data_IF_391424534319
#
_entry.id   IF_391424534319
#
_cell.length_a   1.000
_cell.length_b   1.000
_cell.length_c   1.000
_cell.angle_alpha   90.00
_cell.angle_beta   90.00
_cell.angle_gamma   90.00
#
_symmetry.space_group_name_H-M   'P 1'
#
loop_
_entity.id
_entity.type
_entity.pdbx_description
1 polymer ?
#
# COMPACT_ATOMS: atom_id res chain seq x y z
N UNK A 1 -14.35 -15.73 -7.81
CA UNK A 1 -13.16 -14.99 -8.04
C UNK A 1 -12.46 -15.39 -9.22
N UNK A 2 -12.89 -14.94 -10.65
CA UNK A 2 -11.83 -15.65 -11.92
C UNK A 2 -10.23 -15.21 -11.82
N UNK A 3 -9.91 -16.18 -12.66
CA UNK A 3 -8.49 -15.88 -12.92
C UNK A 3 -7.17 -14.42 -12.80
N UNK A 4 -8.66 -13.75 -14.07
CA UNK A 4 -8.09 -12.29 -14.12
C UNK A 4 -8.07 -11.01 -12.64
N UNK A 5 -9.07 -11.84 -11.96
CA UNK A 5 -9.29 -10.75 -10.43
C UNK A 5 -8.08 -11.38 -10.20
N UNK A 6 -7.68 -12.54 -9.64
CA UNK A 6 -6.19 -13.33 -9.30
C UNK A 6 -5.05 -12.21 -10.12
N UNK A 7 -4.81 -11.99 -11.13
CA UNK A 7 -3.66 -11.42 -11.75
C UNK A 7 -3.72 -10.03 -11.53
N UNK A 8 -4.82 -8.99 -11.51
CA UNK A 8 -4.61 -7.56 -11.29
C UNK A 8 -4.60 -7.43 -9.86
N UNK A 9 -5.21 -8.30 -9.26
CA UNK A 9 -4.52 -8.14 -7.66
C UNK A 9 -2.85 -8.02 -7.34
N UNK A 10 -2.39 -9.26 -8.30
CA UNK A 10 -0.87 -9.30 -8.00
C UNK A 10 -0.31 -8.29 -8.80
N UNK A 11 -0.33 -7.89 -9.64
CA UNK A 11 -0.22 -6.72 -10.71
C UNK A 11 -0.18 -5.09 -9.75
N UNK A 12 -1.14 -5.51 -8.85
CA UNK A 12 -1.32 -4.07 -8.19
C UNK A 12 -0.87 -3.82 -6.89
N UNK A 13 -0.48 -5.00 -6.68
CA UNK A 13 0.54 -5.38 -5.20
C UNK A 13 1.32 -4.74 -4.85
N UNK A 14 0.85 -3.57 -4.16
CA UNK A 14 2.36 -2.86 -3.34
C UNK A 14 2.61 -3.15 -1.85
N UNK A 15 3.99 -3.37 -1.92
CA UNK A 15 4.89 -3.72 -0.43
C UNK A 15 4.38 -2.78 0.57
N UNK A 16 4.97 -3.28 1.50
CA UNK A 16 4.34 -2.26 2.80
C UNK A 16 5.41 -1.37 3.08
N UNK A 17 4.67 0.16 3.11
CA UNK A 17 4.93 1.05 2.93
C UNK A 17 5.30 1.57 2.10
N UNK A 18 5.15 1.12 0.54
CA UNK A 18 6.01 1.34 -0.42
C UNK A 18 4.83 2.62 -0.65
N UNK A 19 5.87 3.95 -0.70
CA UNK A 19 5.38 5.02 -1.67
C UNK A 19 4.36 5.02 -2.79
N UNK A 20 3.04 5.69 -2.91
CA UNK A 20 2.29 5.67 -4.26
C UNK A 20 2.56 6.80 -5.05
N UNK A 21 3.05 6.00 -6.27
CA UNK A 21 3.62 6.88 -7.10
C UNK A 21 2.31 7.20 -8.20
N UNK A 22 2.37 8.81 -8.52
CA UNK A 22 1.11 9.10 -8.86
C UNK A 22 1.12 9.62 -10.44
N UNK A 23 0.66 8.75 -11.00
CA UNK A 23 0.96 9.38 -12.82
C UNK A 23 0.67 10.25 -13.07
N UNK A 24 0.42 11.55 -12.43
CA UNK A 24 0.48 12.85 -13.07
C UNK A 24 -1.00 12.72 -13.72
N UNK A 25 -1.67 14.20 -14.28
CA UNK A 25 -2.45 14.08 -15.01
C UNK A 25 -2.04 15.03 -16.50
N UNK A 26 -0.64 14.97 -16.65
CA UNK A 26 -0.64 15.94 -17.76
C UNK A 26 0.63 15.27 -19.12
N UNK A 27 0.20 14.86 -20.55
CA UNK A 27 0.52 14.51 -21.54
C UNK A 27 0.94 12.51 -21.01
N UNK A 28 -0.10 12.10 -21.11
CA UNK A 28 -0.53 10.92 -20.38
C UNK A 28 -0.28 10.32 -21.90
N UNK A 29 -0.53 10.71 -23.30
CA UNK A 29 -0.82 10.18 -24.62
C UNK A 29 0.38 8.74 -24.79
N UNK A 30 1.57 8.90 -24.26
CA UNK A 30 2.47 7.88 -24.19
C UNK A 30 3.05 6.77 -23.17
N UNK A 31 2.15 7.19 -22.03
CA UNK A 31 2.70 6.78 -20.49
C UNK A 31 1.62 5.58 -19.88
N UNK A 32 0.38 5.11 -20.74
CA UNK A 32 0.07 4.35 -20.48
C UNK A 32 0.31 3.06 -20.19
N UNK A 33 1.00 2.46 -20.51
CA UNK A 33 1.87 1.12 -20.51
C UNK A 33 2.93 1.34 -19.32
N UNK A 34 3.78 1.91 -18.62
CA UNK A 34 4.57 1.99 -17.82
C UNK A 34 3.65 1.43 -16.64
N UNK A 35 4.42 0.60 -15.93
CA UNK A 35 4.15 -0.45 -14.46
C UNK A 35 4.51 0.69 -13.39
N UNK A 36 3.68 1.46 -12.64
CA UNK A 36 3.87 2.05 -11.31
C UNK A 36 4.00 1.61 -9.91
N UNK A 37 3.57 0.45 -10.30
CA UNK A 37 3.45 -0.55 -8.68
C UNK A 37 5.04 -1.19 -8.67
N UNK A 38 6.33 -0.62 -9.19
CA UNK A 38 7.25 -1.53 -8.77
C UNK A 38 7.70 -0.70 -7.71
N UNK A 39 8.62 -1.53 -6.72
CA UNK A 39 9.18 -0.43 -5.71
C UNK A 39 10.66 0.48 -6.24
N UNK A 40 10.42 1.54 -5.75
CA UNK A 40 11.33 2.85 -5.87
C UNK A 40 12.63 2.84 -4.72
N UNK A 41 13.67 2.74 -5.27
CA UNK A 41 14.96 3.22 -3.78
C UNK A 41 14.65 2.91 -2.56
N UNK A 42 13.77 3.53 -1.67
CA UNK A 42 14.27 2.93 -0.32
C UNK A 42 13.09 2.14 0.19
N UNK A 43 12.30 1.77 -1.31
CA UNK A 43 11.21 0.85 -0.79
C UNK A 43 12.07 -0.18 -1.28
N UNK A 44 12.84 -0.98 -1.91
CA UNK A 44 13.54 -1.88 -2.10
C UNK A 44 13.71 -3.15 -1.12
N UNK A 45 13.70 -2.27 -0.30
CA UNK A 45 14.09 -3.34 1.25
C UNK A 45 13.09 -3.91 1.80
N UNK A 46 12.78 -5.03 2.03
CA UNK A 46 11.80 -5.64 2.95
C UNK A 46 11.54 -5.10 4.35
N UNK A 47 10.47 -3.54 4.20
CA UNK A 47 10.30 -3.64 6.06
C UNK A 47 9.89 -4.50 6.68
N UNK A 48 9.34 -5.56 6.67
CA UNK A 48 8.35 -6.27 7.30
C UNK A 48 9.20 -6.91 8.47
N UNK A 49 10.46 -6.85 8.43
CA UNK A 49 11.49 -8.12 8.62
C UNK A 49 12.23 -7.07 9.89
N UNK A 50 12.10 -5.58 9.76
CA UNK A 50 12.01 -4.53 11.00
C UNK A 50 10.97 -4.48 12.32
N UNK A 51 11.90 -4.36 13.64
CA UNK A 51 11.31 -4.03 14.90
C UNK A 51 10.45 -3.60 15.21
N UNK A 52 8.62 -3.83 15.24
CA UNK A 52 7.49 -2.71 15.10
C UNK A 52 7.87 -1.28 15.22
N UNK A 53 8.65 -0.83 16.11
CA UNK A 53 8.91 0.80 16.50
C UNK A 53 10.00 1.52 15.00
N UNK A 54 10.45 0.62 14.66
CA UNK A 54 11.15 1.20 13.28
C UNK A 54 10.03 0.65 11.93
N UNK A 55 9.11 0.25 12.27
CA UNK A 55 8.02 -0.44 11.02
C UNK A 55 7.21 1.13 10.62
N UNK A 56 7.61 2.34 10.41
CA UNK A 56 7.29 3.92 9.91
C UNK A 56 7.76 4.83 9.48
N UNK A 57 7.25 5.00 8.61
CA UNK A 57 7.83 6.13 7.13
C UNK A 57 8.66 7.26 8.01
N UNK A 58 9.42 7.21 7.44
CA UNK A 58 10.81 8.51 7.71
C UNK A 58 10.98 8.11 9.30
N UNK A 59 11.69 7.34 9.96
CA UNK A 59 11.97 7.01 10.86
C UNK A 59 13.07 7.83 11.79
N UNK A 60 12.87 8.65 12.88
CA UNK A 60 13.80 9.53 13.17
C UNK A 60 13.89 11.21 12.15
N UNK A 61 12.77 11.34 11.75
CA UNK A 61 12.69 12.59 10.91
C UNK A 61 11.51 14.00 12.10
N UNK A 62 11.76 14.70 12.26
CA UNK A 62 10.79 15.67 13.35
C UNK A 62 9.47 16.07 12.58
N UNK A 63 9.27 15.92 10.99
CA UNK A 63 7.90 15.78 10.37
C UNK A 63 7.44 14.45 9.97
N UNK A 64 7.53 13.11 10.62
CA UNK A 64 6.99 12.08 10.40
C UNK A 64 5.31 11.89 10.44
N UNK A 65 4.68 10.95 10.06
CA UNK A 65 3.30 11.36 9.63
C UNK A 65 3.36 10.63 10.99
N UNK A 66 1.84 10.54 11.49
CA UNK A 66 1.33 9.84 13.17
C UNK A 66 1.18 8.67 12.46
N UNK A 67 0.27 8.43 10.95
CA UNK A 67 -0.47 7.24 10.68
C UNK A 67 0.58 6.26 9.83
N UNK A 68 0.40 4.54 10.21
CA UNK A 68 0.98 3.85 9.49
C UNK A 68 0.04 3.26 8.18
N UNK A 69 -0.77 2.41 8.86
CA UNK A 69 -1.74 1.81 7.54
C UNK A 69 -3.58 1.90 8.14
N UNK A 70 -4.04 1.88 7.74
CA UNK A 70 -5.33 2.02 7.54
C UNK A 70 -5.94 0.47 8.84
N UNK A 71 -5.56 -0.72 8.48
CA UNK A 71 -5.79 -1.63 10.10
C UNK A 71 -5.14 -1.16 10.75
N UNK A 72 -4.36 -0.39 11.08
CA UNK A 72 -4.07 -0.62 12.59
C UNK A 72 -5.13 0.62 13.06
N UNK A 73 -5.54 1.71 12.71
CA UNK A 73 -6.62 2.51 13.02
C UNK A 73 -7.76 1.87 12.37
N UNK A 74 -8.15 1.01 12.16
CA UNK A 74 -9.27 0.38 11.48
C UNK A 74 -10.08 -0.27 13.20
N UNK A 75 -11.13 0.21 13.64
CA UNK A 75 -12.05 -0.28 14.80
C UNK A 75 -13.04 -1.20 14.62
N UNK A 76 -12.86 -1.32 13.30
CA UNK A 76 -14.06 -2.27 12.35
C UNK A 76 -14.05 -3.34 13.71
N UNK A 77 -15.44 -3.75 14.16
CA UNK A 77 -15.50 -5.39 14.34
C UNK A 77 -15.76 -6.33 13.46
N UNK A 78 -14.59 -6.51 13.22
CA UNK A 78 -14.93 -8.07 12.16
C UNK A 78 -16.13 -8.96 12.73
N UNK A 79 -15.90 -9.16 13.65
CA UNK A 79 -16.98 -10.31 14.18
C UNK A 79 -18.54 -9.74 14.75
N UNK A 80 -18.89 -8.81 14.37
CA UNK A 80 -20.18 -8.08 14.41
C UNK A 80 -20.93 -8.86 13.62
N UNK A 81 -21.80 -9.59 13.82
CA UNK A 81 -22.69 -10.14 12.41
C UNK A 81 -23.43 -9.07 11.71
N UNK A 82 -23.91 -7.88 12.21
CA UNK A 82 -24.09 -6.48 11.51
C UNK A 82 -23.18 -5.75 10.42
N UNK A 83 -21.56 -6.25 10.77
CA UNK A 83 -20.74 -5.39 9.97
C UNK A 83 -20.29 -6.41 8.76
N UNK A 84 -20.70 -7.88 8.92
CA UNK A 84 -20.30 -8.73 8.06
C UNK A 84 -20.92 -9.44 6.88
N UNK A 85 -22.11 -8.13 6.56
CA UNK A 85 -23.38 -8.64 5.58
C UNK A 85 -22.52 -8.52 4.13
N UNK A 86 -21.64 -8.35 4.02
CA UNK A 86 -20.36 -8.06 2.86
C UNK A 86 -19.35 -9.13 2.58
N UNK A 87 -19.83 -10.15 1.59
CA UNK A 87 -19.16 -11.10 1.13
C UNK A 87 -19.72 -11.93 0.39
#
# INVERSE_FOLDING_TARGET
MTEECREWVRMNKQRFMQKYYQKGGFFLEKADDCDFSTPTGEDMMDKTILPKVMQVKRFGFKGRMKWTDLVNEDTTDWNNPYVCFAC
#
